data_IF_211702773591
#
_entry.id   IF_211702773591
#
_cell.length_a   1.000
_cell.length_b   1.000
_cell.length_c   1.000
_cell.angle_alpha   90.00
_cell.angle_beta   90.00
_cell.angle_gamma   90.00
#
_symmetry.space_group_name_H-M   'P 1'
#
loop_
_entity.id
_entity.type
_entity.pdbx_description
1 polymer ?
#
# COMPACT_ATOMS: atom_id res chain seq x y z
N UNK A 1 -32.98 -6.74 -41.59
CA UNK A 1 -33.21 -6.63 -40.38
C UNK A 1 -33.11 -7.47 -39.57
N UNK A 2 -33.57 -8.97 -39.64
CA UNK A 2 -32.62 -9.45 -38.61
C UNK A 2 -31.72 -10.15 -38.15
N UNK A 3 -30.56 -9.76 -39.50
CA UNK A 3 -29.40 -9.88 -39.03
C UNK A 3 -28.77 -8.86 -38.09
N UNK A 4 -29.19 -7.78 -38.53
CA UNK A 4 -28.77 -6.62 -37.61
C UNK A 4 -29.25 -6.76 -36.02
N UNK A 5 -30.52 -7.65 -35.75
CA UNK A 5 -30.42 -7.74 -34.13
C UNK A 5 -30.20 -8.45 -33.81
N UNK A 6 -29.61 -9.59 -34.76
CA UNK A 6 -28.62 -11.04 -34.34
C UNK A 6 -27.02 -10.14 -33.53
N UNK A 7 -26.88 -9.35 -34.62
CA UNK A 7 -25.61 -8.58 -33.99
C UNK A 7 -25.85 -7.46 -32.62
N UNK A 8 -26.65 -7.32 -32.98
CA UNK A 8 -27.18 -5.82 -31.31
C UNK A 8 -27.28 -6.84 -30.43
N UNK A 9 -28.04 -8.32 -30.25
CA UNK A 9 -27.90 -8.90 -29.48
C UNK A 9 -26.77 -9.45 -29.04
N UNK A 10 -26.20 -9.88 -29.50
CA UNK A 10 -24.92 -10.66 -29.38
C UNK A 10 -23.84 -9.92 -28.59
N UNK A 11 -23.95 -8.20 -29.18
CA UNK A 11 -23.26 -7.25 -28.58
C UNK A 11 -23.56 -6.75 -27.22
N UNK A 12 -25.39 -6.84 -26.71
CA UNK A 12 -25.46 -6.59 -25.71
C UNK A 12 -24.89 -7.67 -24.77
N UNK A 13 -25.24 -9.31 -24.65
CA UNK A 13 -25.00 -10.51 -23.92
C UNK A 13 -23.06 -9.49 -23.99
N UNK A 14 -22.28 -10.12 -25.03
CA UNK A 14 -21.18 -10.47 -24.75
C UNK A 14 -20.78 -8.48 -23.52
N UNK A 15 -21.37 -7.52 -24.21
CA UNK A 15 -21.39 -5.77 -22.96
C UNK A 15 -21.80 -6.50 -21.33
N UNK A 16 -22.95 -7.29 -21.18
CA UNK A 16 -23.29 -7.85 -20.45
C UNK A 16 -22.48 -8.68 -19.36
N UNK A 17 -22.01 -9.64 -20.26
CA UNK A 17 -20.76 -10.85 -19.67
C UNK A 17 -19.44 -9.94 -19.47
N UNK A 18 -18.99 -8.59 -20.08
CA UNK A 18 -17.61 -7.82 -20.03
C UNK A 18 -17.99 -7.29 -18.78
N UNK A 19 -19.33 -6.48 -18.11
CA UNK A 19 -19.73 -5.67 -17.29
C UNK A 19 -19.60 -6.78 -15.46
N UNK A 20 -20.30 -7.60 -16.32
CA UNK A 20 -20.22 -9.02 -14.78
C UNK A 20 -18.79 -9.25 -14.46
N UNK A 21 -18.05 -9.93 -15.11
CA UNK A 21 -16.83 -10.24 -15.19
C UNK A 21 -15.83 -8.93 -14.54
N UNK A 22 -16.18 -7.80 -15.10
CA UNK A 22 -15.06 -6.52 -14.60
C UNK A 22 -15.85 -6.37 -12.71
N UNK A 23 -17.02 -6.32 -12.55
CA UNK A 23 -18.04 -6.43 -11.06
C UNK A 23 -16.98 -7.25 -10.56
N UNK A 24 -17.37 -9.03 -10.50
CA UNK A 24 -16.78 -10.08 -10.18
C UNK A 24 -15.37 -9.72 -9.85
N UNK A 25 -14.48 -9.42 -10.64
CA UNK A 25 -13.06 -9.05 -10.39
C UNK A 25 -12.94 -7.48 -9.63
N UNK A 26 -14.09 -7.02 -9.09
CA UNK A 26 -13.90 -5.77 -8.47
C UNK A 26 -14.67 -6.54 -6.72
N UNK A 27 -15.56 -7.53 -6.93
CA UNK A 27 -15.95 -8.13 -6.03
C UNK A 27 -15.39 -8.79 -4.95
N UNK A 28 -14.64 -9.94 -6.11
CA UNK A 28 -13.44 -10.49 -5.63
C UNK A 28 -11.95 -9.90 -5.45
N UNK A 29 -11.73 -8.52 -5.61
CA UNK A 29 -10.63 -7.94 -5.48
C UNK A 29 -11.11 -6.80 -4.17
N UNK A 30 -11.74 -6.93 -3.97
CA UNK A 30 -12.93 -6.13 -2.34
C UNK A 30 -13.19 -4.92 -2.63
N UNK A 31 -14.51 -4.58 -3.06
CA UNK A 31 -15.24 -3.24 -2.82
C UNK A 31 -14.85 -2.26 -2.27
N UNK A 32 -14.90 -1.32 -2.93
CA UNK A 32 -14.82 -0.18 -2.22
C UNK A 32 -13.77 0.14 -1.39
N UNK A 33 -12.62 -0.33 -1.19
CA UNK A 33 -11.55 0.19 -0.53
C UNK A 33 -10.55 1.33 -1.40
N UNK A 34 -10.87 1.69 -2.28
CA UNK A 34 -10.32 3.07 -3.32
C UNK A 34 -10.61 4.25 -2.72
N UNK A 35 -11.45 4.43 -1.77
CA UNK A 35 -11.13 5.59 -1.12
C UNK A 35 -10.12 5.95 0.18
N UNK A 36 -9.53 7.23 0.78
CA UNK A 36 -8.68 6.95 1.70
C UNK A 36 -9.38 6.74 3.12
N UNK A 37 -10.42 6.59 3.48
CA UNK A 37 -11.61 6.10 4.21
C UNK A 37 -11.53 4.43 4.58
N UNK A 38 -11.62 4.17 3.63
CA UNK A 38 -11.64 2.25 3.40
C UNK A 38 -10.34 1.60 4.07
N UNK A 39 -8.80 2.46 3.69
CA UNK A 39 -8.12 1.91 4.16
C UNK A 39 -7.40 2.02 6.11
N UNK A 40 -8.45 2.79 6.32
CA UNK A 40 -8.25 3.21 7.99
C UNK A 40 -8.26 2.21 8.84
N UNK A 41 -8.44 0.96 8.28
CA UNK A 41 -8.51 0.04 9.36
C UNK A 41 -7.36 -0.76 8.93
N UNK A 42 -7.23 -0.75 7.83
CA UNK A 42 -6.05 -2.16 7.43
C UNK A 42 -4.57 -1.69 7.96
N UNK A 43 -4.06 -2.84 8.22
CA UNK A 43 -2.94 -2.35 9.62
C UNK A 43 -1.57 -1.79 8.35
N UNK A 44 -0.78 -1.52 9.02
CA UNK A 44 0.74 -1.10 9.16
C UNK A 44 1.59 -1.80 8.55
N UNK A 45 2.48 -1.90 7.77
CA UNK A 45 3.88 -2.62 8.10
C UNK A 45 4.78 -1.86 8.28
N UNK A 46 5.70 -2.91 9.01
CA UNK A 46 6.98 -2.06 9.74
C UNK A 46 8.25 -2.73 9.22
N UNK A 47 9.16 -1.95 8.63
CA UNK A 47 10.22 -3.01 8.19
C UNK A 47 11.59 -2.21 9.21
N UNK A 48 12.72 -3.33 9.39
CA UNK A 48 13.45 -2.84 9.95
C UNK A 48 13.81 -2.09 11.21
N UNK A 49 12.54 -1.72 11.94
CA UNK A 49 12.58 -1.24 13.37
C UNK A 49 11.23 -2.09 14.11
N UNK A 50 11.55 -2.90 14.31
CA UNK A 50 10.65 -3.70 15.62
C UNK A 50 10.14 -2.81 16.40
N UNK A 51 10.83 -1.90 17.29
CA UNK A 51 10.35 -1.13 18.41
C UNK A 51 9.67 -0.26 18.29
N UNK A 52 9.01 0.34 16.74
CA UNK A 52 7.97 1.15 16.19
C UNK A 52 6.73 0.38 16.00
N UNK A 53 6.79 -0.79 15.60
CA UNK A 53 5.95 -1.93 15.35
C UNK A 53 5.07 -2.00 16.88
N UNK A 54 6.20 -2.14 18.00
CA UNK A 54 5.59 -2.14 19.16
C UNK A 54 4.95 -0.92 19.68
N UNK A 55 5.56 -0.24 19.30
CA UNK A 55 4.38 1.18 19.74
C UNK A 55 3.12 1.60 18.88
N UNK A 56 2.99 1.23 17.76
CA UNK A 56 1.75 1.45 17.17
C UNK A 56 0.62 0.19 17.29
N UNK A 57 1.33 -1.45 18.01
CA UNK A 57 0.34 -2.05 18.52
C UNK A 57 0.06 -1.98 19.93
N UNK A 58 0.81 -1.03 20.97
CA UNK A 58 0.08 -0.61 22.12
C UNK A 58 -0.58 0.22 21.89
N UNK A 59 -0.73 1.00 20.48
CA UNK A 59 -1.70 2.27 20.67
C UNK A 59 -2.72 1.59 19.44
N UNK A 60 -3.08 0.22 19.80
CA UNK A 60 -4.59 0.08 18.59
C UNK A 60 -4.58 -0.28 17.27
N UNK A 61 -3.28 -0.06 16.49
CA UNK A 61 -3.07 0.01 15.11
C UNK A 61 -2.62 -1.36 14.71
N UNK A 62 -3.58 -2.29 14.50
CA UNK A 62 -3.34 -3.69 13.60
C UNK A 62 -1.51 -3.19 12.49
N UNK A 63 -0.51 -3.81 13.76
CA UNK A 63 0.86 -3.82 12.73
C UNK A 63 1.51 -5.16 12.82
N UNK A 64 2.09 -5.30 11.62
CA UNK A 64 2.91 -6.43 11.39
C UNK A 64 4.53 -5.66 11.22
N UNK A 65 5.72 -6.37 11.61
CA UNK A 65 6.58 -6.67 11.42
C UNK A 65 7.39 -7.73 10.40
N UNK A 66 7.44 -6.63 9.77
CA UNK A 66 8.29 -7.72 8.34
C UNK A 66 9.87 -7.51 8.54
N UNK A 67 10.83 -8.58 8.88
CA UNK A 67 11.97 -8.16 9.36
C UNK A 67 12.81 -9.13 7.95
N UNK A 68 11.81 -10.02 6.76
CA UNK A 68 12.33 -10.55 5.40
C UNK A 68 11.28 -10.07 4.60
N UNK A 69 11.79 -9.71 3.01
CA UNK A 69 10.57 -10.44 2.15
C UNK A 69 10.51 -11.67 1.80
N UNK A 70 9.69 -12.24 1.49
CA UNK A 70 8.38 -11.25 0.58
C UNK A 70 7.43 -10.62 1.83
N UNK A 71 6.74 -9.67 0.65
CA UNK A 71 5.42 -9.55 1.52
C UNK A 71 4.06 -10.29 1.70
N UNK A 72 3.66 -10.31 3.33
CA UNK A 72 2.54 -11.61 3.19
C UNK A 72 1.35 -11.23 2.05
N UNK A 73 1.21 -12.47 0.90
CA UNK A 73 0.10 -12.02 0.68
C UNK A 73 -0.91 -12.47 0.82
N UNK A 74 -2.18 -11.75 0.12
CA UNK A 74 -3.49 -11.64 0.64
C UNK A 74 -4.00 -10.18 1.98
N UNK A 75 -2.86 -10.16 2.18
CA UNK A 75 -3.42 -8.53 2.99
C UNK A 75 -2.88 -7.33 2.51
N UNK A 76 -4.08 -6.41 2.91
CA UNK A 76 -3.72 -5.32 2.19
C UNK A 76 -3.89 -4.45 3.37
N UNK A 77 -2.49 -3.55 2.95
CA UNK A 77 -2.12 -2.65 4.16
C UNK A 77 -2.20 -1.23 3.92
N UNK A 78 -2.25 -0.26 4.80
CA UNK A 78 -2.20 1.19 4.26
C UNK A 78 -1.12 2.11 3.84
N UNK A 79 -0.41 1.66 4.58
CA UNK A 79 1.24 2.00 4.82
C UNK A 79 2.30 0.95 5.01
N UNK A 80 3.56 1.25 4.29
CA UNK A 80 4.08 0.36 4.89
C UNK A 80 5.69 1.62 5.19
N UNK A 81 6.32 1.11 6.51
CA UNK A 81 7.36 1.76 6.93
C UNK A 81 8.58 1.09 6.88
N UNK A 82 9.50 2.01 5.75
CA UNK A 82 11.01 0.93 5.51
C UNK A 82 11.81 1.76 6.23
N UNK A 83 12.08 1.14 7.64
CA UNK A 83 13.42 2.00 8.47
C UNK A 83 14.64 1.60 8.93
N UNK A 84 15.17 0.56 8.15
CA UNK A 84 16.03 -0.23 8.24
C UNK A 84 17.46 0.94 8.56
N UNK A 85 18.62 0.85 8.85
CA UNK A 85 19.79 1.32 8.92
C UNK A 85 20.49 0.98 7.73
N UNK A 86 19.63 0.53 6.02
CA UNK A 86 20.39 -0.15 5.04
C UNK A 86 19.47 0.49 4.35
N UNK A 87 20.30 1.65 3.34
CA UNK A 87 19.92 2.05 2.18
C UNK A 87 18.79 1.13 0.75
N UNK A 88 20.05 0.37 0.83
CA UNK A 88 19.58 -0.44 -0.67
C UNK A 88 17.98 -1.79 0.13
N UNK A 89 18.46 -2.07 1.46
CA UNK A 89 17.40 -2.60 1.88
C UNK A 89 15.97 -2.24 2.00
N UNK A 90 16.18 -0.63 2.29
CA UNK A 90 14.64 -0.07 2.00
C UNK A 90 14.23 0.41 1.05
N UNK A 91 15.04 0.53 -0.32
CA UNK A 91 15.15 1.05 -1.66
C UNK A 91 14.07 -0.57 -2.17
N UNK A 92 14.27 -1.51 -1.84
CA UNK A 92 14.19 -2.74 -2.04
C UNK A 92 12.45 -3.35 -2.14
N UNK A 93 12.35 -2.43 -0.02
CA UNK A 93 11.36 -2.83 0.34
C UNK A 93 10.16 -1.98 -0.23
N UNK A 94 10.64 -0.66 -0.35
CA UNK A 94 9.90 0.27 -1.42
C UNK A 94 9.15 -0.17 -2.79
N UNK A 95 10.15 -0.15 -3.38
CA UNK A 95 9.80 -1.34 -4.67
C UNK A 95 9.06 -2.09 -4.78
N UNK A 96 9.38 -3.28 -3.79
CA UNK A 96 8.46 -4.55 -3.69
C UNK A 96 6.87 -4.42 -2.82
N UNK A 97 6.93 -3.31 -2.07
CA UNK A 97 6.01 -2.69 -1.68
C UNK A 97 4.72 -1.94 -3.06
N UNK A 98 5.64 -1.22 -3.98
CA UNK A 98 4.63 -0.48 -4.78
C UNK A 98 4.45 -1.47 -6.17
N UNK A 99 5.02 -2.70 -6.02
CA UNK A 99 4.90 -3.39 -7.12
C UNK A 99 3.18 -4.57 -6.48
N UNK A 100 3.25 -4.67 -5.26
CA UNK A 100 2.09 -5.01 -4.78
C UNK A 100 1.17 -4.61 -4.62
N UNK A 101 1.14 -3.35 -3.96
CA UNK A 101 -0.29 -2.32 -4.23
C UNK A 101 0.68 -0.84 -4.40
N UNK A 102 0.24 -0.70 -6.22
CA UNK A 102 0.91 1.05 -6.34
C UNK A 102 0.53 2.18 -5.64
N UNK A 103 -1.08 2.14 -5.12
CA UNK A 103 -1.62 2.80 -4.01
C UNK A 103 -1.00 3.32 -2.71
N UNK A 104 -0.42 2.25 -2.75
CA UNK A 104 0.55 2.31 -0.64
C UNK A 104 0.83 3.35 -0.67
N UNK A 105 0.60 3.78 0.73
CA UNK A 105 1.55 5.13 1.21
C UNK A 105 3.00 4.25 2.13
N UNK A 106 4.36 5.01 1.40
CA UNK A 106 5.35 4.43 1.70
C UNK A 106 6.37 5.46 2.70
N UNK A 107 6.62 5.53 4.04
CA UNK A 107 7.71 5.93 4.34
C UNK A 107 9.03 5.43 4.31
N UNK A 108 9.81 5.65 4.17
CA UNK A 108 11.13 5.35 4.14
C UNK A 108 12.35 5.86 4.75
N UNK A 109 13.13 5.04 5.22
CA UNK A 109 14.46 6.09 6.15
C UNK A 109 15.13 6.21 4.86
N UNK A 110 16.07 7.58 4.84
CA UNK A 110 17.29 7.31 3.95
C UNK A 110 18.20 8.24 4.51
N UNK A 111 19.00 7.24 5.09
CA UNK A 111 20.08 7.38 5.57
C UNK A 111 21.40 7.88 4.55
N UNK A 112 21.56 7.87 3.40
CA UNK A 112 22.25 8.57 2.57
C UNK A 112 21.61 9.86 1.62
N UNK A 113 21.75 10.91 1.91
CA UNK A 113 21.20 12.30 1.60
C UNK A 113 21.21 12.11 -0.58
N UNK A 114 22.38 11.44 -0.91
CA UNK A 114 22.51 11.10 -2.25
C UNK A 114 21.01 10.25 -2.79
N UNK A 115 20.66 9.60 -2.27
CA UNK A 115 19.60 8.03 -2.66
C UNK A 115 18.40 8.73 -2.29
N UNK A 116 18.18 10.32 -2.38
CA UNK A 116 16.56 11.05 -1.85
C UNK A 116 16.01 10.65 -3.09
N UNK A 117 16.60 11.28 -4.23
CA UNK A 117 16.01 10.67 -5.69
C UNK A 117 15.53 9.73 -5.60
N UNK A 118 16.36 8.95 -5.94
CA UNK A 118 15.74 7.29 -6.11
C UNK A 118 15.21 7.15 -4.95
N UNK A 119 14.69 7.47 -3.85
CA UNK A 119 13.29 6.94 -3.37
C UNK A 119 12.30 7.37 -3.72
N UNK A 120 12.44 8.91 -4.31
CA UNK A 120 11.30 9.61 -4.48
C UNK A 120 10.33 8.85 -5.40
N UNK A 121 11.58 8.45 -6.82
CA UNK A 121 11.24 8.09 -7.91
C UNK A 121 10.62 6.41 -7.79
N UNK A 122 11.20 5.88 -6.65
CA UNK A 122 10.59 4.53 -6.51
C UNK A 122 8.96 4.56 -5.90
N UNK A 123 8.72 5.69 -5.64
CA UNK A 123 7.52 6.26 -5.34
C UNK A 123 7.54 6.03 -3.68
N UNK A 124 8.18 6.38 -2.88
CA UNK A 124 8.46 6.89 -1.30
C UNK A 124 8.00 8.49 -0.65
N UNK A 125 6.56 8.38 -0.74
CA UNK A 125 5.92 9.57 -0.27
C UNK A 125 6.45 10.55 0.90
N UNK A 126 6.94 10.32 1.97
CA UNK A 126 7.74 10.36 2.85
C UNK A 126 9.04 9.70 3.16
N UNK A 127 10.18 11.08 3.20
CA UNK A 127 11.38 10.37 3.77
C UNK A 127 12.08 10.89 4.78
N UNK A 128 12.21 10.11 5.61
CA UNK A 128 12.94 10.12 7.68
C UNK A 128 13.87 10.28 7.05
N UNK A 129 15.10 11.57 7.83
CA UNK A 129 16.85 11.50 7.46
C UNK A 129 17.19 10.29 8.32
N UNK A 130 18.57 10.12 8.24
CA UNK A 130 19.06 9.55 9.63
C UNK A 130 19.13 9.55 10.85
N UNK A 131 18.17 8.69 11.55
CA UNK A 131 18.51 9.19 12.91
C UNK A 131 17.05 10.22 13.54
N UNK A 132 16.21 10.39 12.26
CA UNK A 132 15.03 10.76 12.75
C UNK A 132 14.10 10.35 13.30
N UNK A 133 13.71 10.56 14.24
CA UNK A 133 12.35 10.07 15.05
C UNK A 133 11.23 10.12 14.15
N UNK A 134 10.47 8.51 14.70
CA UNK A 134 9.23 8.52 14.08
C UNK A 134 7.97 8.60 14.56
N UNK A 135 8.31 9.18 15.84
CA UNK A 135 7.01 9.28 17.07
C UNK A 135 6.82 10.91 16.57
N UNK A 136 7.18 11.72 15.72
CA UNK A 136 6.06 13.00 15.36
C UNK A 136 5.12 12.26 14.26
N UNK A 137 5.54 11.64 13.53
CA UNK A 137 4.85 10.59 12.05
C UNK A 137 3.75 10.04 12.76
N UNK A 138 3.98 9.58 13.48
CA UNK A 138 3.15 8.49 14.17
C UNK A 138 2.12 8.92 15.18
N UNK A 139 2.41 10.95 15.87
CA UNK A 139 1.41 11.36 16.29
C UNK A 139 0.35 12.13 15.16
N UNK A 140 1.26 12.61 14.33
CA UNK A 140 0.63 12.92 12.82
C UNK A 140 -0.93 11.70 12.22
N UNK A 141 0.07 10.84 12.28
CA UNK A 141 -1.21 9.93 12.04
C UNK A 141 -2.22 9.21 12.68
N UNK A 142 -2.29 9.69 13.77
CA UNK A 142 -3.07 9.30 14.83
C UNK A 142 -3.89 10.69 14.94
N UNK A 143 -3.72 11.77 14.77
CA UNK A 143 -4.81 12.67 14.66
C UNK A 143 -5.86 12.84 13.47
N UNK A 144 -5.31 12.13 12.32
CA UNK A 144 -6.37 11.69 10.78
C UNK A 144 -7.26 10.65 11.36
N UNK A 145 -6.97 10.21 12.39
CA UNK A 145 -7.76 8.49 12.68
C UNK A 145 -9.14 9.09 13.59
N UNK A 146 -9.26 10.43 14.57
CA UNK A 146 -10.37 10.91 15.31
C UNK A 146 -11.34 11.44 14.38
#
# INVERSE_FOLDING_TARGET
MAVLLIFTALGTFLLGYLVMYRLDLFFAKSGFLDGPTGRINQGVLVYGAPDVAEKLNKSGMKCKVLMTLPFPEGDYYSAVFALSGNDEQNLAVCHAAKRADPGIYIIARCNTPALREIFEDTGAERLLAAGEPIDPLLAEMRSVVR
#
